data_IF_497509350286
#
_entry.id   IF_497509350286
#
_cell.length_a   1.000
_cell.length_b   1.000
_cell.length_c   1.000
_cell.angle_alpha   90.00
_cell.angle_beta   90.00
_cell.angle_gamma   90.00
#
_symmetry.space_group_name_H-M   'P 1'
#
loop_
_entity.id
_entity.type
_entity.pdbx_description
1 polymer ?
#
# COMPACT_ATOMS: atom_id res chain seq x y z
N UNK A 1 11.69 65.28 -34.68
CA UNK A 1 11.70 63.78 -34.72
C UNK A 1 11.32 63.50 -33.38
N UNK A 2 10.38 62.73 -33.13
CA UNK A 2 9.86 61.52 -32.42
C UNK A 2 9.58 61.96 -30.94
N UNK A 3 8.29 63.05 -30.31
CA UNK A 3 6.73 62.19 -29.52
C UNK A 3 7.42 61.86 -28.56
N UNK A 4 6.15 61.83 -27.27
CA UNK A 4 5.46 62.47 -27.58
C UNK A 4 4.93 62.79 -26.13
N UNK A 5 4.37 63.99 -25.49
CA UNK A 5 3.61 64.19 -24.49
C UNK A 5 2.32 63.72 -24.26
N UNK A 6 1.61 64.11 -22.86
CA UNK A 6 0.38 63.52 -22.12
C UNK A 6 -0.08 62.83 -22.02
N UNK A 7 -0.56 61.85 -20.98
CA UNK A 7 -2.00 62.73 -20.27
C UNK A 7 -1.88 61.62 -18.57
N UNK A 8 -3.08 62.12 -18.04
CA UNK A 8 -3.48 63.26 -17.52
C UNK A 8 -4.58 62.53 -16.42
N UNK A 9 -5.04 62.99 -15.02
CA UNK A 9 -6.00 62.76 -13.97
C UNK A 9 -7.17 62.39 -14.28
N UNK A 10 -7.81 61.95 -13.49
CA UNK A 10 -8.85 61.52 -13.56
C UNK A 10 -9.91 60.52 -12.56
N UNK A 11 -10.66 61.29 -11.78
CA UNK A 11 -11.25 60.47 -10.27
C UNK A 11 -12.30 59.25 -10.56
N UNK A 12 -12.75 59.20 -10.05
CA UNK A 12 -14.37 58.53 -9.83
C UNK A 12 -14.61 56.96 -10.26
N UNK A 13 -14.67 56.11 -9.49
CA UNK A 13 -15.92 55.98 -9.12
C UNK A 13 -16.41 54.45 -8.59
N UNK A 14 -16.66 54.16 -6.95
CA UNK A 14 -16.81 53.28 -5.66
C UNK A 14 -18.50 52.23 -6.84
N UNK A 15 -18.05 50.73 -6.97
CA UNK A 15 -19.10 50.06 -7.14
C UNK A 15 -19.06 48.63 -6.42
N UNK A 16 -19.40 48.80 -5.63
CA UNK A 16 -19.50 47.39 -4.66
C UNK A 16 -20.75 46.35 -5.74
N UNK A 17 -19.47 45.17 -5.03
CA UNK A 17 -20.13 43.68 -5.59
C UNK A 17 -20.06 42.87 -4.13
N UNK A 18 -21.20 42.14 -3.71
CA UNK A 18 -21.81 41.65 -2.70
C UNK A 18 -21.13 40.09 -2.93
N UNK A 19 -21.11 39.36 -1.62
CA UNK A 19 -20.67 38.44 -1.11
C UNK A 19 -21.87 37.74 -0.97
N UNK A 20 -22.30 36.32 -1.80
CA UNK A 20 -23.45 35.70 -0.67
C UNK A 20 -23.47 35.41 -0.04
N UNK A 21 -24.05 35.27 0.90
CA UNK A 21 -24.08 35.10 2.24
C UNK A 21 -25.11 33.94 2.74
N UNK A 22 -24.86 32.96 3.93
CA UNK A 22 -25.70 32.26 4.28
C UNK A 22 -27.25 32.21 4.12
N UNK A 23 -27.74 30.72 3.60
CA UNK A 23 -29.07 30.38 3.97
C UNK A 23 -29.31 29.16 5.13
N UNK A 24 -29.96 30.11 5.67
CA UNK A 24 -30.72 29.26 7.12
C UNK A 24 -31.61 28.62 6.56
N UNK A 25 -31.76 27.36 7.12
CA UNK A 25 -33.18 26.46 6.73
C UNK A 25 -33.94 26.14 8.30
N UNK A 26 -34.97 26.43 8.76
CA UNK A 26 -35.52 26.31 10.06
C UNK A 26 -35.87 24.81 10.29
N UNK A 27 -35.57 24.78 11.33
CA UNK A 27 -35.82 23.56 12.04
C UNK A 27 -37.98 23.31 11.95
N UNK A 28 -37.99 21.83 11.52
CA UNK A 28 -38.92 21.26 11.83
C UNK A 28 -39.19 20.22 12.95
N UNK A 29 -39.74 20.10 13.43
CA UNK A 29 -40.37 19.24 15.20
C UNK A 29 -40.77 17.63 14.41
N UNK A 30 -40.45 16.82 14.29
CA UNK A 30 -40.99 15.60 14.31
C UNK A 30 -40.91 14.30 15.12
N UNK A 31 -41.61 14.67 15.90
CA UNK A 31 -42.10 12.74 16.67
C UNK A 31 -41.18 12.09 17.41
N UNK A 32 -40.89 12.16 18.43
CA UNK A 32 -40.24 10.18 18.84
C UNK A 32 -41.01 9.26 19.30
N UNK A 33 -40.79 8.37 18.31
CA UNK A 33 -41.31 7.01 18.41
C UNK A 33 -40.65 6.17 19.20
N UNK A 34 -40.56 5.53 20.36
CA UNK A 34 -40.03 4.61 21.44
C UNK A 34 -39.97 3.63 20.28
N UNK A 35 -38.61 3.15 20.29
CA UNK A 35 -38.39 1.51 19.87
C UNK A 35 -37.42 0.54 21.04
N UNK A 36 -38.37 -0.16 21.67
CA UNK A 36 -38.04 -1.06 22.87
C UNK A 36 -37.33 -1.90 22.38
N UNK A 37 -36.37 -1.51 22.56
CA UNK A 37 -34.87 -2.99 22.12
C UNK A 37 -35.14 -3.98 23.17
N UNK A 38 -35.54 -5.46 22.74
CA UNK A 38 -35.96 -6.54 24.04
C UNK A 38 -34.36 -6.95 23.87
N UNK A 39 -34.13 -7.30 25.23
CA UNK A 39 -32.86 -7.55 25.22
C UNK A 39 -32.79 -9.15 25.14
N UNK A 40 -32.12 -9.77 24.20
CA UNK A 40 -32.17 -11.28 24.27
C UNK A 40 -30.97 -11.79 25.08
N UNK A 41 -31.15 -12.54 25.90
CA UNK A 41 -30.51 -13.18 27.17
C UNK A 41 -28.51 -13.47 26.45
N UNK A 42 -27.77 -13.24 27.44
CA UNK A 42 -26.48 -13.92 27.56
C UNK A 42 -26.59 -15.64 27.33
N UNK A 43 -25.20 -15.76 26.54
CA UNK A 43 -25.11 -17.05 26.70
C UNK A 43 -23.38 -16.91 26.34
N UNK A 44 -22.51 -17.36 27.43
CA UNK A 44 -21.26 -17.16 27.71
C UNK A 44 -21.16 -18.35 26.69
N UNK A 45 -19.96 -17.81 25.81
CA UNK A 45 -18.89 -18.76 24.53
C UNK A 45 -18.01 -17.71 24.44
N UNK A 46 -17.07 -18.31 25.23
CA UNK A 46 -15.49 -18.04 25.60
C UNK A 46 -14.80 -18.47 24.53
N UNK A 47 -14.83 -19.26 23.23
CA UNK A 47 -14.10 -19.52 22.12
C UNK A 47 -14.51 -19.33 20.80
N UNK A 48 -15.78 -18.11 20.28
CA UNK A 48 -15.41 -17.82 19.33
C UNK A 48 -15.08 -16.20 19.16
N UNK A 49 -13.76 -15.94 18.92
CA UNK A 49 -13.06 -15.06 18.38
C UNK A 49 -13.10 -15.19 17.06
N UNK A 50 -15.07 -14.56 16.45
CA UNK A 50 -15.16 -14.86 14.81
C UNK A 50 -15.48 -13.01 14.71
N UNK A 51 -14.14 -12.58 14.41
CA UNK A 51 -14.70 -11.31 14.57
C UNK A 51 -14.71 -11.52 12.33
N UNK A 52 -15.49 -10.16 11.94
CA UNK A 52 -16.07 -10.63 10.70
C UNK A 52 -14.88 -11.25 9.93
N UNK A 53 -15.63 -11.73 8.69
CA UNK A 53 -13.91 -12.44 7.72
C UNK A 53 -14.79 -11.94 6.45
N UNK A 54 -13.75 -11.14 5.63
CA UNK A 54 -14.09 -10.40 4.52
C UNK A 54 -13.62 -12.01 3.38
N UNK A 55 -14.53 -12.88 3.19
CA UNK A 55 -13.99 -13.67 1.98
C UNK A 55 -14.11 -13.17 0.87
N UNK A 56 -12.61 -13.61 -0.16
CA UNK A 56 -13.09 -12.83 -1.42
C UNK A 56 -12.16 -14.08 -2.67
N UNK A 57 -12.45 -13.80 -3.46
CA UNK A 57 -11.81 -14.59 -4.86
C UNK A 57 -11.17 -13.71 -5.43
N UNK A 58 -10.33 -14.27 -6.71
CA UNK A 58 -10.02 -13.81 -7.92
C UNK A 58 -10.73 -12.87 -8.67
N UNK A 59 -12.12 -13.33 -8.63
CA UNK A 59 -12.71 -13.30 -9.60
C UNK A 59 -13.62 -11.68 -9.21
N UNK A 60 -12.81 -11.30 -7.71
CA UNK A 60 -13.19 -9.31 -7.36
C UNK A 60 -12.06 -8.89 -7.48
N UNK A 61 -11.00 -8.91 -7.99
CA UNK A 61 -9.33 -8.39 -8.26
C UNK A 61 -10.15 -7.43 -9.62
N UNK A 62 -9.77 -6.19 -9.59
CA UNK A 62 -10.02 -5.16 -9.97
C UNK A 62 -8.18 -4.27 -10.38
N UNK A 63 -7.91 -5.26 -11.90
CA UNK A 63 -6.74 -4.68 -12.33
C UNK A 63 -6.52 -3.38 -12.98
N UNK A 64 -7.30 -3.02 -13.39
CA UNK A 64 -7.42 -1.38 -13.67
C UNK A 64 -8.78 -0.47 -12.67
N UNK A 65 -8.25 1.26 -12.64
CA UNK A 65 -9.12 1.67 -12.20
C UNK A 65 -9.22 3.42 -13.23
N UNK A 66 -9.91 3.75 -12.82
CA UNK A 66 -10.05 5.41 -13.10
C UNK A 66 -9.03 6.07 -13.39
N UNK A 67 -8.12 7.13 -14.03
CA UNK A 67 -7.35 8.11 -14.00
C UNK A 67 -7.69 9.18 -13.11
N UNK A 68 -7.08 9.93 -12.38
CA UNK A 68 -7.27 11.38 -11.69
C UNK A 68 -8.57 12.25 -12.57
N UNK A 69 -9.19 12.75 -12.62
CA UNK A 69 -10.31 13.37 -13.34
C UNK A 69 -11.42 14.24 -12.27
N UNK A 70 -11.41 15.32 -12.68
CA UNK A 70 -12.25 16.27 -11.97
C UNK A 70 -13.72 16.40 -11.61
N UNK A 71 -14.50 15.47 -11.93
CA UNK A 71 -15.54 14.82 -12.12
C UNK A 71 -16.29 13.14 -12.00
N UNK A 72 -15.00 12.88 -11.14
CA UNK A 72 -15.02 11.39 -10.95
C UNK A 72 -15.15 11.01 -10.09
N UNK A 73 -16.53 10.58 -9.39
CA UNK A 73 -16.63 10.31 -8.04
C UNK A 73 -16.42 8.62 -7.93
N UNK A 74 -15.80 9.08 -6.65
CA UNK A 74 -15.12 7.10 -6.34
C UNK A 74 -16.09 6.59 -6.36
N UNK A 75 -16.06 5.03 -7.18
CA UNK A 75 -16.56 4.23 -7.24
C UNK A 75 -16.40 3.41 -6.25
N UNK A 76 -17.13 2.55 -5.15
CA UNK A 76 -16.36 2.49 -3.80
C UNK A 76 -16.71 0.56 -4.26
N UNK A 77 -15.73 -0.41 -4.30
CA UNK A 77 -16.28 -1.75 -4.61
C UNK A 77 -16.89 -2.81 -3.29
N UNK A 78 -16.93 -3.66 -2.73
CA UNK A 78 -17.62 -4.74 -1.82
C UNK A 78 -16.42 -3.96 -0.17
N UNK A 79 -15.23 -4.32 -0.93
CA UNK A 79 -14.12 -4.46 0.37
C UNK A 79 -13.93 -3.08 0.71
N UNK A 80 -14.41 -1.85 -0.38
CA UNK A 80 -14.42 -0.53 0.32
C UNK A 80 -15.31 -0.16 1.10
N UNK A 81 -16.52 -0.69 0.53
CA UNK A 81 -17.73 -0.05 1.67
C UNK A 81 -17.35 -0.97 2.92
N UNK A 82 -16.97 -1.99 2.96
CA UNK A 82 -17.20 -3.09 4.43
C UNK A 82 -15.70 -2.80 5.73
N UNK A 83 -14.83 -2.03 4.82
CA UNK A 83 -13.68 -1.14 5.48
C UNK A 83 -13.96 -0.46 6.12
N UNK A 84 -14.65 0.66 4.97
CA UNK A 84 -15.11 2.25 5.60
C UNK A 84 -16.16 1.84 6.85
N UNK A 85 -17.47 1.05 6.42
CA UNK A 85 -18.44 1.01 7.80
C UNK A 85 -17.61 0.19 8.90
N UNK A 86 -17.16 -0.45 8.64
CA UNK A 86 -16.11 -1.01 10.16
C UNK A 86 -15.22 0.39 10.87
N UNK A 87 -14.38 0.85 9.81
CA UNK A 87 -13.45 1.84 10.43
C UNK A 87 -14.39 3.19 10.99
N UNK A 88 -15.46 3.81 10.15
CA UNK A 88 -16.50 4.76 10.57
C UNK A 88 -17.17 4.05 12.01
N UNK A 89 -17.38 2.74 12.39
CA UNK A 89 -18.34 2.23 13.61
C UNK A 89 -17.45 1.87 14.11
N UNK A 90 -15.71 1.86 14.28
CA UNK A 90 -14.52 1.80 14.85
C UNK A 90 -14.54 3.65 15.84
N UNK A 91 -14.31 4.46 14.64
CA UNK A 91 -14.20 6.11 15.23
C UNK A 91 -15.50 6.16 15.89
N UNK A 92 -16.90 6.14 15.67
CA UNK A 92 -17.94 6.47 16.66
C UNK A 92 -18.04 5.55 17.86
N UNK A 93 -17.40 4.28 17.70
CA UNK A 93 -17.21 4.04 18.94
C UNK A 93 -16.08 4.09 20.17
N UNK A 94 -15.36 5.11 19.90
CA UNK A 94 -14.08 5.57 20.52
C UNK A 94 -12.30 5.12 20.43
N UNK A 95 -12.59 3.67 19.22
CA UNK A 95 -11.09 2.90 19.44
C UNK A 95 -9.77 3.58 19.31
N UNK A 96 -10.41 4.80 18.63
CA UNK A 96 -9.31 5.69 18.06
C UNK A 96 -8.52 6.92 19.26
N UNK A 97 -7.45 7.24 19.36
CA UNK A 97 -6.66 8.22 20.24
C UNK A 97 -7.20 9.87 19.51
N UNK A 98 -7.96 9.93 18.77
CA UNK A 98 -7.82 11.39 17.94
C UNK A 98 -8.88 10.94 17.01
N UNK A 99 -9.81 11.56 16.70
CA UNK A 99 -10.32 11.77 15.64
C UNK A 99 -9.67 12.45 14.35
N UNK A 100 -9.76 12.73 12.75
CA UNK A 100 -9.52 13.43 11.75
C UNK A 100 -9.72 14.55 11.53
N UNK A 101 -11.12 14.88 11.86
CA UNK A 101 -11.75 16.04 11.03
C UNK A 101 -10.96 17.66 11.07
N UNK A 102 -9.86 17.55 11.98
CA UNK A 102 -9.16 18.92 11.78
C UNK A 102 -7.64 18.53 11.05
N UNK A 103 -7.82 17.74 10.17
CA UNK A 103 -6.53 17.01 9.40
C UNK A 103 -6.69 18.37 8.28
N UNK A 104 -6.17 19.25 8.03
CA UNK A 104 -6.00 20.19 7.01
C UNK A 104 -4.87 19.75 5.60
N UNK A 105 -5.32 19.59 4.47
CA UNK A 105 -4.52 19.40 3.19
C UNK A 105 -4.06 20.42 2.29
N UNK A 106 -2.73 20.68 2.29
CA UNK A 106 -2.30 21.36 1.22
C UNK A 106 -1.61 20.06 0.23
N UNK A 107 -1.55 21.34 -0.89
CA UNK A 107 -0.40 20.73 -2.30
C UNK A 107 0.73 21.71 -2.00
N UNK A 108 1.70 21.26 -1.94
CA UNK A 108 2.91 21.65 -2.26
C UNK A 108 3.23 22.79 -3.35
N UNK A 109 3.35 23.82 -3.86
CA UNK A 109 3.31 23.92 -5.33
C UNK A 109 4.89 23.69 -5.57
N UNK A 110 5.03 23.24 -6.66
CA UNK A 110 5.94 22.34 -7.31
C UNK A 110 5.56 21.15 -8.67
N UNK A 111 6.44 20.55 -9.21
CA UNK A 111 6.17 19.89 -10.32
C UNK A 111 6.22 18.23 -9.51
N UNK A 112 6.39 17.96 -8.49
CA UNK A 112 6.03 16.70 -7.52
C UNK A 112 4.44 16.79 -6.75
N UNK A 113 3.96 17.92 -6.28
CA UNK A 113 3.21 18.42 -6.12
C UNK A 113 2.80 17.27 -4.73
N UNK A 114 3.71 17.49 -3.96
CA UNK A 114 3.71 16.88 -2.83
C UNK A 114 2.36 17.27 -1.95
N UNK A 115 1.97 16.38 -1.26
CA UNK A 115 0.96 16.54 -0.42
C UNK A 115 1.27 16.42 1.16
N UNK A 116 0.56 17.81 1.66
CA UNK A 116 0.66 17.94 3.24
C UNK A 116 -0.22 18.36 3.81
N UNK A 117 -0.15 17.25 4.66
CA UNK A 117 -1.34 16.75 5.70
C UNK A 117 -0.76 17.63 7.04
N UNK A 118 -1.33 18.56 7.86
CA UNK A 118 -1.19 19.00 9.36
C UNK A 118 -1.53 18.30 9.66
N UNK A 119 -1.24 17.36 10.81
CA UNK A 119 -2.19 16.68 12.22
C UNK A 119 -1.20 16.47 13.29
N UNK A 120 -1.67 17.58 13.99
CA UNK A 120 -0.75 17.76 15.09
C UNK A 120 -1.18 17.00 16.92
N UNK A 121 -2.18 16.26 16.20
CA UNK A 121 -2.50 15.26 16.98
C UNK A 121 -2.14 14.00 17.26
N UNK A 122 -1.62 13.71 15.95
CA UNK A 122 -1.04 12.84 15.56
C UNK A 122 0.62 12.74 16.12
N UNK A 123 1.35 13.67 16.16
CA UNK A 123 2.35 14.50 16.57
C UNK A 123 2.80 14.16 18.40
N UNK A 124 1.79 14.26 18.89
CA UNK A 124 1.24 14.51 20.44
C UNK A 124 0.67 13.30 20.87
N UNK A 125 0.05 12.31 20.48
CA UNK A 125 -0.80 11.78 20.96
C UNK A 125 -0.40 9.93 20.32
N UNK A 126 0.64 9.91 19.41
CA UNK A 126 1.06 8.63 18.72
C UNK A 126 1.99 8.07 19.71
N UNK A 127 1.61 6.31 19.82
CA UNK A 127 2.55 5.69 20.86
C UNK A 127 4.05 5.62 20.89
N UNK A 128 4.97 5.68 21.68
CA UNK A 128 6.57 5.76 21.31
C UNK A 128 6.98 4.20 20.08
N UNK A 129 7.57 4.57 19.57
CA UNK A 129 8.39 3.06 18.54
C UNK A 129 8.94 2.41 19.93
N UNK A 130 8.57 1.08 19.26
CA UNK A 130 9.76 -0.01 20.39
C UNK A 130 10.94 0.49 20.30
N UNK A 131 12.08 0.25 21.04
CA UNK A 131 13.43 0.15 20.51
C UNK A 131 14.08 -0.89 19.29
N UNK A 132 14.54 -0.13 18.75
CA UNK A 132 15.07 -0.66 17.40
C UNK A 132 16.27 -0.73 17.20
N UNK A 133 17.19 -1.46 16.99
CA UNK A 133 18.50 -1.42 16.91
C UNK A 133 19.10 -2.19 15.91
N UNK A 134 18.32 -2.94 15.02
CA UNK A 134 18.80 -4.11 13.88
C UNK A 134 17.82 -4.10 12.97
N UNK A 135 18.07 -3.85 11.93
CA UNK A 135 17.30 -4.74 10.66
C UNK A 135 16.87 -5.99 11.37
N UNK A 136 17.75 -7.08 11.93
CA UNK A 136 17.32 -8.50 11.87
C UNK A 136 17.44 -8.50 13.56
N UNK A 137 16.14 -7.69 14.01
CA UNK A 137 15.94 -7.84 15.44
C UNK A 137 14.73 -8.91 15.74
N UNK A 138 15.22 -9.88 16.70
CA UNK A 138 13.94 -10.72 16.59
C UNK A 138 12.73 -10.61 17.47
N UNK A 139 12.16 -10.81 16.58
CA UNK A 139 10.23 -10.88 17.68
C UNK A 139 10.87 -11.14 19.02
N UNK A 140 9.85 -10.18 19.70
CA UNK A 140 9.50 -10.63 21.10
C UNK A 140 8.19 -10.35 21.74
N UNK A 141 7.97 -11.66 21.84
CA UNK A 141 6.27 -11.75 22.67
C UNK A 141 5.88 -11.30 23.77
N UNK A 142 6.94 -10.96 24.49
CA UNK A 142 6.60 -10.01 26.16
C UNK A 142 6.59 -8.71 25.93
N UNK A 143 6.63 -7.93 24.97
CA UNK A 143 6.22 -6.56 24.46
C UNK A 143 5.04 -6.34 23.70
N UNK A 144 4.60 -5.20 23.65
CA UNK A 144 3.57 -5.23 22.57
C UNK A 144 3.66 -5.51 20.80
N UNK A 145 2.68 -6.31 21.35
CA UNK A 145 2.87 -7.10 19.52
C UNK A 145 1.12 -6.90 18.97
N UNK A 146 0.82 -6.99 18.16
CA UNK A 146 -0.53 -6.78 17.24
C UNK A 146 -1.37 -8.11 17.38
N UNK A 147 -0.72 -9.40 18.36
CA UNK A 147 -1.94 -10.40 18.93
C UNK A 147 -2.94 -9.77 19.62
N UNK A 148 -2.04 -8.36 20.71
CA UNK A 148 -2.57 -8.04 21.88
C UNK A 148 -4.22 -7.37 21.46
N UNK A 149 -3.81 -6.83 20.49
CA UNK A 149 -5.44 -6.12 19.77
C UNK A 149 -6.18 -6.63 20.16
N UNK A 150 -7.34 -5.83 20.96
CA UNK A 150 -8.71 -5.91 21.60
C UNK A 150 -9.29 -5.84 20.16
N UNK A 151 -11.11 -6.84 20.03
CA UNK A 151 -11.91 -7.12 19.27
C UNK A 151 -12.36 -5.74 18.46
N UNK A 152 -12.57 -4.61 19.17
CA UNK A 152 -12.71 -2.87 18.96
C UNK A 152 -11.95 -3.00 17.97
N UNK A 153 -10.57 -3.19 17.75
CA UNK A 153 -9.24 -2.59 16.97
C UNK A 153 -10.14 -3.47 15.64
N UNK A 154 -10.42 -4.83 15.47
CA UNK A 154 -10.73 -5.87 14.51
C UNK A 154 -11.34 -4.80 13.59
N UNK A 155 -10.97 -4.69 12.02
CA UNK A 155 -12.10 -4.44 11.20
C UNK A 155 -12.72 -5.82 10.25
N UNK A 156 -11.24 -6.61 10.24
CA UNK A 156 -12.00 -8.31 9.56
C UNK A 156 -10.73 -8.93 9.66
N UNK A 157 -10.97 -10.56 9.13
CA UNK A 157 -10.18 -11.57 9.27
C UNK A 157 -9.99 -11.55 7.01
N UNK A 158 -8.84 -11.16 6.21
CA UNK A 158 -8.83 -11.79 4.74
C UNK A 158 -9.13 -12.97 4.88
N UNK A 159 -9.64 -13.92 4.03
CA UNK A 159 -9.82 -15.13 3.77
C UNK A 159 -10.12 -14.98 2.62
N UNK A 160 -9.09 -15.65 1.55
CA UNK A 160 -9.04 -15.96 0.06
C UNK A 160 -9.79 -17.49 0.10
N UNK A 161 -10.94 -17.33 -0.72
CA UNK A 161 -11.73 -18.51 -1.20
C UNK A 161 -11.68 -18.99 -2.30
N UNK A 162 -11.61 -20.60 -2.50
CA UNK A 162 -11.19 -21.05 -4.06
C UNK A 162 -12.42 -20.61 -4.85
N UNK A 163 -12.86 -20.57 -6.15
CA UNK A 163 -13.74 -20.23 -6.46
C UNK A 163 -14.43 -21.82 -7.14
N UNK A 164 -15.23 -22.40 -6.24
CA UNK A 164 -15.52 -24.07 -6.44
C UNK A 164 -16.10 -23.89 -8.28
N UNK A 165 -15.55 -24.49 -9.18
CA UNK A 165 -15.47 -24.84 -10.45
C UNK A 165 -16.25 -26.30 -10.34
N UNK A 166 -17.95 -26.27 -9.93
CA UNK A 166 -18.65 -26.96 -9.86
C UNK A 166 -20.29 -26.52 -9.79
N UNK A 167 -20.37 -25.71 -11.03
CA UNK A 167 -21.73 -25.57 -11.36
C UNK A 167 -21.78 -26.32 -13.10
N UNK A 168 -22.04 -27.19 -13.31
CA UNK A 168 -22.40 -27.77 -14.33
C UNK A 168 -23.64 -26.93 -15.26
N UNK A 169 -22.94 -26.11 -15.74
CA UNK A 169 -24.14 -24.86 -16.64
C UNK A 169 -23.37 -24.88 -18.45
N UNK A 170 -24.13 -25.66 -18.92
CA UNK A 170 -23.64 -25.67 -20.56
C UNK A 170 -23.34 -24.58 -20.93
N UNK A 171 -22.06 -24.50 -22.01
CA UNK A 171 -21.73 -23.35 -22.70
C UNK A 171 -22.49 -22.70 -23.86
N UNK A 172 -23.23 -21.81 -23.55
CA UNK A 172 -23.85 -20.78 -25.02
C UNK A 172 -23.01 -20.56 -25.58
N UNK A 173 -23.26 -20.85 -27.29
CA UNK A 173 -22.47 -20.91 -27.94
C UNK A 173 -22.29 -19.23 -28.76
N UNK A 174 -21.71 -18.26 -28.35
CA UNK A 174 -21.05 -17.36 -28.77
C UNK A 174 -19.56 -16.98 -28.18
N UNK A 175 -19.07 -17.91 -27.60
CA UNK A 175 -17.67 -17.56 -27.50
C UNK A 175 -16.24 -18.25 -27.95
N UNK A 176 -16.83 -17.65 -29.70
CA UNK A 176 -15.31 -18.61 -30.46
C UNK A 176 -15.52 -18.02 -31.70
N UNK A 177 -15.19 -16.69 -31.33
CA UNK A 177 -14.78 -15.55 -32.85
C UNK A 177 -13.84 -14.68 -32.37
N UNK A 178 -13.11 -14.55 -31.07
CA UNK A 178 -11.79 -13.72 -30.49
C UNK A 178 -10.59 -13.77 -30.48
N UNK A 179 -10.86 -15.44 -30.67
CA UNK A 179 -9.32 -15.97 -30.36
C UNK A 179 -8.51 -16.43 -31.77
N UNK A 180 -9.51 -16.37 -32.66
CA UNK A 180 -8.89 -17.04 -34.05
C UNK A 180 -8.56 -15.83 -34.84
N UNK A 181 -8.32 -14.30 -35.04
CA UNK A 181 -7.63 -13.55 -35.85
C UNK A 181 -6.30 -13.01 -35.91
N UNK A 182 -5.06 -13.69 -34.69
CA UNK A 182 -3.96 -13.51 -34.22
C UNK A 182 -2.79 -14.24 -34.72
N UNK A 183 -3.42 -15.50 -35.05
CA UNK A 183 -2.61 -16.79 -35.22
C UNK A 183 -2.86 -17.38 -36.88
N UNK A 184 -2.48 -16.78 -38.19
CA UNK A 184 -2.42 -17.13 -39.38
C UNK A 184 -1.75 -16.41 -40.43
N UNK A 185 -0.25 -15.91 -39.98
CA UNK A 185 0.27 -16.49 -41.02
C UNK A 185 1.67 -16.92 -40.56
N UNK A 186 2.09 -18.30 -40.16
CA UNK A 186 2.91 -18.82 -40.65
C UNK A 186 2.82 -20.39 -40.25
N UNK A 187 2.65 -21.05 -41.76
CA UNK A 187 2.87 -22.78 -42.13
C UNK A 187 3.15 -23.46 -41.00
N UNK A 188 2.23 -24.88 -40.75
CA UNK A 188 2.23 -25.74 -41.66
C UNK A 188 3.86 -26.25 -41.85
N UNK A 189 4.30 -27.61 -41.69
CA UNK A 189 3.83 -28.77 -41.47
C UNK A 189 5.14 -28.78 -40.36
N UNK A 190 5.02 -30.45 -39.28
CA UNK A 190 4.23 -31.74 -39.39
C UNK A 190 4.25 -32.81 -38.08
N UNK A 191 3.53 -33.54 -38.31
CA UNK A 191 3.28 -34.37 -36.86
C UNK A 191 4.66 -35.42 -37.16
N UNK A 192 4.60 -35.67 -35.61
CA UNK A 192 4.70 -37.79 -35.16
C UNK A 192 5.02 -37.54 -33.54
N UNK A 193 4.33 -38.45 -32.59
CA UNK A 193 5.13 -39.71 -32.14
C UNK A 193 5.12 -39.00 -29.83
N UNK A 194 3.89 -39.45 -30.45
CA UNK A 194 3.74 -39.61 -28.44
C UNK A 194 4.99 -40.67 -27.71
N UNK A 195 5.45 -40.79 -27.01
CA UNK A 195 5.71 -42.00 -26.02
C UNK A 195 5.68 -41.49 -24.69
N UNK A 196 4.99 -41.42 -23.95
CA UNK A 196 5.47 -41.62 -22.40
C UNK A 196 5.89 -42.39 -21.73
N UNK A 197 6.76 -42.50 -20.48
CA UNK A 197 7.33 -43.07 -19.22
C UNK A 197 8.51 -42.33 -18.39
N UNK A 198 7.78 -42.50 -17.12
CA UNK A 198 7.70 -41.74 -15.83
C UNK A 198 8.61 -41.10 -14.41
N UNK A 199 8.49 -40.30 -14.02
CA UNK A 199 8.66 -39.92 -12.97
C UNK A 199 10.44 -40.36 -12.63
N UNK A 200 11.28 -38.94 -12.29
CA UNK A 200 11.90 -38.82 -11.31
C UNK A 200 12.11 -37.54 -10.27
N UNK A 201 12.02 -37.91 -8.68
CA UNK A 201 11.77 -37.13 -7.94
C UNK A 201 13.30 -36.88 -7.67
N UNK A 202 13.67 -35.66 -6.60
CA UNK A 202 14.72 -35.32 -6.07
C UNK A 202 15.06 -33.84 -6.35
N UNK A 203 16.40 -33.22 -5.63
CA UNK A 203 16.02 -33.28 -3.78
C UNK A 203 15.37 -31.63 -3.44
N UNK A 204 14.59 -31.59 -2.64
CA UNK A 204 14.30 -30.29 -1.91
C UNK A 204 15.35 -29.99 -1.18
N UNK A 205 15.64 -28.68 -0.73
CA UNK A 205 16.55 -28.45 0.77
C UNK A 205 17.41 -27.87 0.63
N UNK A 206 18.27 -26.76 0.64
CA UNK A 206 19.25 -26.19 1.19
C UNK A 206 18.70 -24.80 1.89
N UNK A 207 19.46 -24.88 3.23
CA UNK A 207 18.90 -24.50 4.60
C UNK A 207 19.95 -23.67 4.84
N UNK A 208 20.13 -22.28 5.12
CA UNK A 208 21.06 -20.82 6.06
C UNK A 208 20.37 -20.60 7.06
N UNK A 209 20.41 -21.46 7.91
CA UNK A 209 20.34 -21.09 9.38
C UNK A 209 19.50 -21.49 10.37
N UNK A 210 19.74 -22.15 11.65
CA UNK A 210 19.56 -23.45 12.05
C UNK A 210 18.79 -22.97 13.24
N UNK A 211 17.79 -22.34 14.10
CA UNK A 211 16.89 -22.94 14.86
C UNK A 211 15.51 -23.56 14.55
N UNK A 212 15.63 -24.74 15.00
CA UNK A 212 13.56 -25.40 14.95
C UNK A 212 13.04 -24.95 15.91
N UNK A 213 12.69 -23.97 15.59
CA UNK A 213 11.29 -23.65 16.75
C UNK A 213 10.59 -25.09 16.74
N UNK A 214 10.04 -25.44 17.96
CA UNK A 214 9.85 -26.71 18.27
C UNK A 214 7.99 -26.58 18.14
N UNK A 215 7.66 -27.25 17.44
CA UNK A 215 5.70 -27.45 16.72
C UNK A 215 5.38 -27.33 17.60
N UNK A 216 4.63 -26.78 17.84
CA UNK A 216 3.18 -26.53 18.72
C UNK A 216 2.65 -28.24 18.14
N UNK A 217 2.94 -28.80 19.07
CA UNK A 217 2.10 -30.19 18.76
C UNK A 217 1.06 -30.43 19.88
N UNK A 218 -0.35 -29.11 19.17
CA UNK A 218 -1.57 -30.05 20.08
C UNK A 218 -2.35 -30.74 18.67
N UNK A 219 -2.66 -31.64 19.73
CA UNK A 219 -2.94 -32.88 18.64
C UNK A 219 -4.43 -33.20 17.56
N UNK A 220 -4.00 -33.80 16.65
CA UNK A 220 -5.35 -34.04 15.34
C UNK A 220 -6.12 -32.34 15.35
N UNK A 221 -5.00 -32.06 14.01
CA UNK A 221 -6.05 -31.01 13.68
C UNK A 221 -5.63 -30.76 12.21
N UNK A 222 -6.52 -30.52 11.22
CA UNK A 222 -6.14 -30.38 9.96
C UNK A 222 -5.18 -28.44 9.85
N UNK A 223 -3.97 -28.67 8.85
CA UNK A 223 -3.43 -26.68 8.92
C UNK A 223 -4.46 -25.93 9.31
N UNK A 224 -4.29 -25.33 10.00
CA UNK A 224 -5.07 -23.86 10.43
C UNK A 224 -4.54 -23.40 9.37
N UNK A 225 -5.61 -22.82 8.49
CA UNK A 225 -5.18 -21.69 7.51
C UNK A 225 -4.61 -20.35 8.20
N UNK A 226 -3.46 -20.14 7.57
CA UNK A 226 -2.96 -18.83 7.82
C UNK A 226 -4.30 -17.46 8.09
N UNK A 227 -4.16 -16.71 9.44
CA UNK A 227 -4.98 -15.65 9.76
C UNK A 227 -4.41 -14.74 9.42
N UNK A 228 -4.58 -13.73 8.27
CA UNK A 228 -4.59 -12.36 7.84
C UNK A 228 -5.54 -11.75 8.43
N UNK A 229 -5.16 -10.37 9.35
CA UNK A 229 -6.05 -9.65 9.81
C UNK A 229 -5.79 -8.27 9.36
N UNK A 230 -6.53 -7.66 9.19
CA UNK A 230 -6.84 -5.58 8.99
C UNK A 230 -7.19 -5.14 10.37
N UNK A 231 -6.39 -4.77 11.12
CA UNK A 231 -6.75 -3.72 12.10
C UNK A 231 -6.66 -1.96 11.68
N UNK A 232 -7.72 -1.20 12.51
CA UNK A 232 -7.61 0.57 12.25
C UNK A 232 -5.90 0.41 12.95
N UNK A 233 -5.44 1.74 12.31
CA UNK A 233 -4.33 2.31 13.04
C UNK A 233 -5.08 3.47 14.61
N UNK A 234 -4.53 3.03 15.08
CA UNK A 234 -5.63 3.85 16.82
C UNK A 234 -4.90 5.33 17.08
N UNK A 235 -3.75 5.53 15.66
CA UNK A 235 -3.49 6.69 15.90
C UNK A 235 -3.74 6.71 14.38
N UNK A 236 -4.32 7.63 13.43
CA UNK A 236 -5.18 7.17 11.93
C UNK A 236 -3.93 8.93 11.45
N UNK A 237 -4.13 8.31 10.86
CA UNK A 237 -2.92 9.80 9.58
C UNK A 237 -4.05 10.34 8.57
N UNK A 238 -5.18 9.15 8.27
CA UNK A 238 -6.12 9.79 7.35
C UNK A 238 -7.11 8.89 7.17
N UNK A 239 -8.35 9.40 6.75
CA UNK A 239 -9.22 7.92 6.80
C UNK A 239 -9.12 6.75 6.36
N UNK A 240 -9.89 5.92 7.09
CA UNK A 240 -9.40 4.46 6.78
C UNK A 240 -7.98 4.02 7.19
N UNK A 241 -7.55 4.36 7.34
CA UNK A 241 -6.07 4.42 7.94
C UNK A 241 -5.82 2.62 8.60
N UNK A 242 -5.39 2.18 8.01
CA UNK A 242 -5.67 0.59 8.76
C UNK A 242 -4.08 -0.26 8.97
N UNK A 243 -3.83 -1.10 9.84
CA UNK A 243 -2.91 -1.78 9.59
C UNK A 243 -2.89 -3.57 8.66
N UNK A 244 -2.50 -3.64 7.88
CA UNK A 244 -2.66 -5.47 7.58
C UNK A 244 -2.25 -5.99 8.09
N UNK A 245 -2.47 -7.06 8.54
CA UNK A 245 -1.40 -7.94 9.42
C UNK A 245 -1.17 -9.54 8.86
N UNK A 246 -0.19 -9.73 8.33
CA UNK A 246 -0.42 -11.06 7.31
C UNK A 246 0.06 -11.98 8.12
N UNK A 247 -0.71 -13.29 8.46
CA UNK A 247 -0.03 -14.21 9.32
C UNK A 247 -0.11 -13.96 10.57
N UNK A 248 -0.63 -12.90 11.13
CA UNK A 248 -0.51 -12.67 12.33
C UNK A 248 -0.11 -13.41 13.45
N UNK A 249 -0.52 -14.80 13.59
CA UNK A 249 -0.87 -15.91 14.63
C UNK A 249 0.77 -16.25 14.35
N UNK A 250 1.93 -16.30 13.41
CA UNK A 250 2.84 -16.60 13.01
C UNK A 250 3.67 -16.02 14.11
N UNK A 251 3.22 -14.48 14.84
CA UNK A 251 4.24 -14.01 15.35
C UNK A 251 5.19 -13.44 14.38
N UNK A 252 5.65 -12.90 13.49
CA UNK A 252 6.35 -12.52 12.65
C UNK A 252 7.13 -11.37 12.77
N UNK A 253 8.79 -11.82 12.64
CA UNK A 253 9.49 -10.39 13.10
C UNK A 253 8.90 -8.89 11.69
N UNK A 254 9.19 -7.62 11.93
CA UNK A 254 8.85 -6.84 10.67
C UNK A 254 9.87 -6.74 9.54
N UNK A 255 9.63 -7.83 8.89
CA UNK A 255 10.15 -8.27 7.18
C UNK A 255 9.24 -9.20 6.73
N UNK A 256 9.30 -8.90 5.77
CA UNK A 256 8.47 -9.11 4.31
C UNK A 256 8.53 -10.51 4.31
N UNK A 257 7.79 -11.26 3.72
CA UNK A 257 7.69 -12.61 3.47
C UNK A 257 7.02 -12.69 1.71
N UNK A 258 7.34 -13.49 1.27
CA UNK A 258 6.50 -13.10 -0.26
C UNK A 258 5.16 -13.81 -0.21
N UNK A 259 4.61 -14.29 0.89
CA UNK A 259 2.86 -14.37 0.90
C UNK A 259 2.32 -13.21 1.74
N UNK A 260 3.21 -12.40 2.47
CA UNK A 260 2.80 -10.98 3.01
C UNK A 260 2.49 -9.77 2.02
N UNK A 261 4.02 -9.88 0.74
CA UNK A 261 3.29 -9.07 -0.31
C UNK A 261 2.07 -9.27 -1.38
N UNK A 262 1.88 -10.79 -0.92
CA UNK A 262 0.84 -11.69 -2.09
C UNK A 262 -0.52 -10.95 -1.43
N UNK A 263 -0.80 -10.78 -0.16
CA UNK A 263 -1.87 -10.82 0.49
C UNK A 263 -1.84 -8.96 0.04
N UNK A 264 -0.83 -8.08 0.76
CA UNK A 264 -0.44 -6.73 0.23
C UNK A 264 -1.25 -6.57 -1.25
N UNK A 265 -0.92 -7.40 -2.03
CA UNK A 265 -1.50 -7.10 -3.86
C UNK A 265 -2.88 -7.14 -3.63
N UNK A 266 -2.79 -8.54 -3.15
CA UNK A 266 -5.08 -9.22 -3.01
C UNK A 266 -5.38 -7.77 -2.48
N UNK A 267 -5.17 -7.52 -1.60
CA UNK A 267 -5.96 -6.62 -0.79
C UNK A 267 -5.79 -5.72 -1.69
N UNK A 268 -5.28 -4.65 -2.08
CA UNK A 268 -5.00 -3.60 -2.59
C UNK A 268 -6.04 -3.64 -4.71
N UNK A 269 -6.14 -4.92 -5.50
CA UNK A 269 -6.84 -5.03 -6.22
C UNK A 269 -8.00 -5.29 -5.75
N UNK A 270 -8.61 -5.61 -4.41
CA UNK A 270 -9.94 -5.66 -4.23
C UNK A 270 -10.40 -4.20 -4.11
N UNK A 271 -10.07 -3.34 -3.66
CA UNK A 271 -10.43 -1.70 -3.46
C UNK A 271 -10.60 -1.15 -4.88
N UNK A 272 -11.48 -0.91 -5.50
CA UNK A 272 -11.93 0.78 -6.67
C UNK A 272 -11.48 1.31 -6.48
N UNK A 273 -10.88 2.26 -5.37
CA UNK A 273 -11.04 3.50 -4.91
C UNK A 273 -8.93 3.31 -5.35
N UNK A 274 -8.66 4.93 -6.30
CA UNK A 274 -7.70 4.69 -6.96
C UNK A 274 -6.59 5.22 -5.76
N UNK A 275 -7.21 5.53 -4.89
CA UNK A 275 -6.31 6.33 -3.71
C UNK A 275 -6.22 5.81 -2.66
N UNK A 276 -6.50 4.59 -3.09
CA UNK A 276 -6.14 3.35 -1.48
C UNK A 276 -4.77 2.66 -2.23
N UNK A 277 -3.75 2.69 -0.58
CA UNK A 277 -2.51 2.88 -0.84
C UNK A 277 -2.02 1.74 0.21
N UNK A 278 -0.89 0.89 0.42
CA UNK A 278 -0.29 0.60 1.26
C UNK A 278 0.81 1.03 1.02
N UNK A 279 1.97 1.04 2.34
CA UNK A 279 3.11 0.65 2.66
C UNK A 279 4.10 0.18 3.78
N UNK A 280 4.85 -0.38 3.97
CA UNK A 280 5.78 -1.57 4.41
C UNK A 280 6.98 -0.44 4.94
N UNK A 281 7.63 -0.51 6.17
CA UNK A 281 8.77 0.29 6.65
C UNK A 281 9.59 -1.06 7.56
N UNK A 282 10.42 -1.62 6.76
CA UNK A 282 11.55 -2.35 7.92
C UNK A 282 11.68 -1.59 8.53
N UNK A 283 12.48 -2.46 10.29
CA UNK A 283 13.27 -1.99 11.06
C UNK A 283 14.54 -1.07 10.37
N UNK A 284 14.77 0.05 10.84
CA UNK A 284 15.53 0.86 11.06
C UNK A 284 15.16 1.88 9.97
N UNK A 285 14.10 1.47 8.98
CA UNK A 285 13.45 2.55 8.62
C UNK A 285 12.09 3.07 8.85
N UNK A 286 11.85 3.13 9.98
CA UNK A 286 10.94 3.97 10.91
C UNK A 286 9.71 3.38 11.51
N UNK A 287 9.93 1.85 11.05
CA UNK A 287 8.78 1.08 12.07
C UNK A 287 8.85 1.37 13.39
N UNK A 288 7.80 1.29 13.69
CA UNK A 288 7.13 1.60 15.05
C UNK A 288 7.09 0.22 16.20
N UNK A 289 6.65 -0.63 15.20
CA UNK A 289 6.61 -2.31 16.33
C UNK A 289 7.81 -2.98 15.29
N UNK A 290 7.74 -4.00 16.01
CA UNK A 290 8.51 -5.55 15.32
C UNK A 290 7.41 -6.82 15.39
N UNK A 291 6.40 -6.63 14.66
CA UNK A 291 5.66 -7.22 14.19
C UNK A 291 5.19 -7.30 12.73
N UNK A 292 5.25 -8.45 11.73
CA UNK A 292 4.85 -7.79 10.28
C UNK A 292 3.54 -6.95 10.18
N UNK A 293 3.87 -5.80 9.53
CA UNK A 293 2.43 -5.31 9.05
C UNK A 293 2.82 -4.76 8.22
N UNK A 294 1.79 -4.01 7.21
CA UNK A 294 1.77 -3.15 6.21
C UNK A 294 1.00 -1.89 6.68
N UNK A 295 1.07 -0.77 6.69
CA UNK A 295 -0.06 0.64 6.83
C UNK A 295 -1.27 0.20 5.44
N UNK A 296 -2.14 0.84 5.55
CA UNK A 296 -3.27 0.44 4.62
C UNK A 296 -3.95 1.87 4.79
N UNK A 297 -4.33 2.65 3.24
CA UNK A 297 -5.19 4.17 4.06
C UNK A 297 -5.69 4.64 2.56
N UNK A 298 -7.28 5.34 2.62
CA UNK A 298 -6.97 5.92 0.98
C UNK A 298 -6.74 7.74 1.42
N UNK A 299 -6.19 8.06 0.21
CA UNK A 299 -6.19 9.71 0.50
C UNK A 299 -6.93 10.04 -1.26
N UNK A 300 -7.42 10.99 -1.20
CA UNK A 300 -7.91 11.42 -2.16
C UNK A 300 -6.85 12.39 -3.02
N UNK A 301 -5.86 12.46 -3.48
CA UNK A 301 -4.88 12.99 -3.67
C UNK A 301 -3.98 12.34 -4.47
N UNK A 302 -3.63 12.55 -6.02
CA UNK A 302 -2.96 11.87 -6.65
C UNK A 302 -1.22 12.16 -6.13
N UNK A 303 -0.10 10.99 -6.63
CA UNK A 303 0.83 11.10 -5.78
C UNK A 303 1.84 11.00 -6.69
N UNK A 304 2.87 11.82 -6.62
CA UNK A 304 4.56 11.63 -7.70
C UNK A 304 4.56 10.10 -8.32
N UNK A 305 4.62 9.56 -7.06
CA UNK A 305 5.18 7.85 -7.35
C UNK A 305 3.54 7.10 -8.34
N UNK A 306 2.73 7.74 -8.66
CA UNK A 306 1.47 7.27 -9.22
C UNK A 306 2.21 7.64 -11.01
N UNK A 307 2.53 8.44 -11.10
CA UNK A 307 2.61 9.12 -12.38
C UNK A 307 4.11 9.14 -12.80
N UNK A 308 5.29 9.15 -11.95
CA UNK A 308 6.54 9.56 -12.24
C UNK A 308 7.26 8.67 -13.13
N UNK A 309 7.62 9.39 -14.08
CA UNK A 309 8.94 7.95 -15.05
C UNK A 309 9.62 7.14 -13.77
N UNK A 310 9.66 6.04 -14.99
CA UNK A 310 10.94 5.04 -14.39
C UNK A 310 12.06 4.68 -15.52
N UNK A 311 13.06 4.41 -15.07
CA UNK A 311 13.78 4.02 -16.10
C UNK A 311 14.27 2.05 -16.25
N UNK A 312 14.24 1.72 -17.43
CA UNK A 312 13.61 0.22 -17.09
C UNK A 312 15.13 -0.01 -17.51
N UNK A 313 15.10 -1.30 -16.10
CA UNK A 313 16.61 -2.05 -15.71
C UNK A 313 17.09 -3.34 -16.30
N UNK A 314 16.12 -4.37 -16.22
CA UNK A 314 16.54 -5.72 -16.80
C UNK A 314 15.17 -6.41 -16.26
N UNK A 315 14.68 -7.21 -17.73
CA UNK A 315 13.62 -8.04 -16.63
C UNK A 315 12.20 -7.20 -16.63
N UNK A 316 11.75 -7.40 -15.22
CA UNK A 316 10.28 -6.60 -14.71
C UNK A 316 10.93 -5.69 -14.25
N UNK A 317 12.23 -5.23 -14.01
CA UNK A 317 13.12 -4.50 -12.65
C UNK A 317 12.85 -2.80 -13.57
N UNK A 318 12.69 -1.91 -12.81
CA UNK A 318 12.29 -0.63 -13.34
C UNK A 318 13.56 -0.16 -11.79
N UNK A 319 13.65 1.14 -12.14
CA UNK A 319 14.05 2.24 -11.09
C UNK A 319 13.57 3.56 -11.41
N UNK A 320 13.17 3.92 -10.14
CA UNK A 320 12.47 5.28 -9.90
C UNK A 320 13.72 6.49 -9.40
N UNK A 321 13.41 7.36 -9.82
CA UNK A 321 15.30 8.29 -9.30
C UNK A 321 14.34 9.65 -9.25
N UNK A 322 13.16 9.87 -9.92
CA UNK A 322 12.08 11.16 -9.82
C UNK A 322 11.94 11.73 -7.90
N UNK A 323 12.08 10.87 -7.11
CA UNK A 323 12.29 11.44 -5.79
C UNK A 323 13.86 11.17 -5.16
N UNK A 324 14.23 12.12 -4.48
CA UNK A 324 15.66 12.05 -4.07
C UNK A 324 16.08 10.72 -3.43
N UNK A 325 15.25 10.00 -2.66
CA UNK A 325 15.80 8.76 -2.55
C UNK A 325 16.01 7.43 -3.59
N UNK A 326 16.82 6.70 -4.31
CA UNK A 326 16.35 6.43 -5.60
C UNK A 326 15.94 4.81 -5.35
N UNK A 327 15.55 4.09 -6.26
CA UNK A 327 14.88 2.73 -5.64
C UNK A 327 14.77 1.97 -7.01
N UNK A 328 13.89 0.87 -6.60
CA UNK A 328 13.66 -0.42 -7.41
C UNK A 328 11.81 -0.17 -7.76
N UNK A 329 11.21 -0.54 -9.08
CA UNK A 329 9.89 -0.39 -9.47
C UNK A 329 9.54 -1.80 -10.21
N UNK A 330 8.53 -2.07 -9.89
CA UNK A 330 7.85 -3.57 -10.39
C UNK A 330 6.49 -2.97 -10.40
N UNK A 331 5.27 -3.49 -11.36
CA UNK A 331 4.46 -3.49 -11.67
C UNK A 331 3.43 -4.58 -12.01
N UNK A 332 2.24 -4.53 -11.92
CA UNK A 332 1.17 -6.14 -12.63
C UNK A 332 1.14 -6.22 -14.18
N UNK A 333 1.22 -4.63 -14.58
CA UNK A 333 0.84 -4.75 -15.90
C UNK A 333 2.02 -5.77 -17.04
N UNK A 334 1.66 -7.04 -17.18
CA UNK A 334 2.34 -8.54 -17.87
C UNK A 334 3.12 -8.68 -17.20
N UNK A 335 2.19 -8.70 -15.89
CA UNK A 335 2.54 -10.05 -14.72
C UNK A 335 1.58 -10.55 -13.96
N UNK A 336 1.61 -11.67 -13.39
CA UNK A 336 0.91 -11.73 -11.61
C UNK A 336 1.28 -11.45 -10.35
N UNK A 337 0.07 -11.62 -9.73
CA UNK A 337 0.25 -11.44 -8.12
C UNK A 337 1.46 -11.95 -7.96
N UNK A 338 1.75 -13.58 -8.21
CA UNK A 338 2.38 -14.09 -7.51
C UNK A 338 4.09 -13.84 -7.92
N UNK A 339 4.15 -13.50 -9.57
CA UNK A 339 5.63 -12.84 -10.50
C UNK A 339 5.86 -11.72 -9.30
N UNK A 340 4.86 -10.53 -9.17
CA UNK A 340 5.15 -9.42 -8.52
C UNK A 340 5.95 -9.61 -7.15
N UNK A 341 5.16 -10.55 -6.51
CA UNK A 341 5.53 -11.18 -5.17
C UNK A 341 6.66 -10.79 -5.18
N UNK A 342 7.11 -12.40 -5.58
CA UNK A 342 8.32 -13.24 -5.85
C UNK A 342 9.63 -12.41 -5.99
N UNK A 343 9.52 -11.26 -7.10
CA UNK A 343 9.94 -10.77 -7.25
C UNK A 343 10.37 -9.54 -6.44
N UNK A 344 9.57 -8.74 -5.61
CA UNK A 344 9.58 -7.98 -4.59
C UNK A 344 10.18 -8.43 -3.62
N UNK A 345 9.72 -9.98 -3.09
CA UNK A 345 10.36 -10.46 -2.07
C UNK A 345 12.30 -10.89 -1.91
N UNK A 346 12.26 -11.20 -3.81
CA UNK A 346 13.74 -11.57 -3.65
C UNK A 346 14.77 -10.51 -3.51
N UNK A 347 14.54 -9.05 -3.76
CA UNK A 347 15.18 -8.06 -3.60
C UNK A 347 14.89 -7.56 -2.28
N UNK A 348 13.56 -7.62 -1.29
CA UNK A 348 13.68 -7.21 -0.05
C UNK A 348 14.35 -8.23 0.75
N UNK A 349 14.80 -9.42 0.68
CA UNK A 349 15.60 -10.99 1.16
C UNK A 349 17.10 -10.48 0.57
N UNK A 350 17.45 -10.18 -0.21
CA UNK A 350 18.63 -9.37 -0.37
C UNK A 350 19.18 -8.29 0.24
N UNK A 351 18.59 -7.32 0.50
CA UNK A 351 18.08 -6.03 1.42
C UNK A 351 18.13 -6.32 2.86
N UNK A 352 17.61 -7.69 3.35
CA UNK A 352 17.03 -8.08 4.71
C UNK A 352 18.71 -8.70 5.20
N UNK A 353 19.48 -9.43 4.46
CA UNK A 353 20.46 -10.35 4.45
C UNK A 353 21.79 -9.37 4.30
N UNK A 354 21.79 -8.26 3.73
CA UNK A 354 22.95 -7.61 3.48
C UNK A 354 22.82 -6.37 4.56
N UNK A 355 21.88 -6.07 5.46
CA UNK A 355 21.49 -5.41 6.59
C UNK A 355 21.10 -4.23 5.68
N UNK A 356 20.29 -3.91 5.08
CA UNK A 356 19.98 -2.35 4.29
C UNK A 356 18.31 -2.40 4.26
N UNK A 357 18.47 -1.19 5.44
CA UNK A 357 16.73 -0.44 5.82
C UNK A 357 16.23 -0.34 4.31
N UNK A 358 15.18 -0.65 4.58
CA UNK A 358 14.22 -0.32 3.41
C UNK A 358 12.49 0.06 3.96
N UNK A 359 12.15 0.93 2.50
CA UNK A 359 10.60 0.80 2.79
C UNK A 359 10.19 -0.05 1.30
N UNK A 360 8.69 -0.07 1.37
CA UNK A 360 7.91 -0.60 0.39
C UNK A 360 6.78 0.35 0.35
N UNK A 361 6.42 0.59 -0.96
CA UNK A 361 4.99 1.56 -1.10
C UNK A 361 4.37 0.65 -2.38
N UNK A 362 2.93 0.47 -2.16
CA UNK A 362 2.08 -0.22 -3.39
C UNK A 362 0.91 0.69 -3.53
N UNK A 363 0.75 1.10 -4.92
CA UNK A 363 -0.31 2.16 -4.90
C UNK A 363 -0.96 1.63 -6.54
N UNK A 364 -1.92 2.63 -7.16
CA UNK A 364 -2.56 2.14 -8.47
C UNK A 364 -1.98 3.42 -9.16
N UNK A 365 -1.77 3.41 -10.33
CA UNK A 365 -0.72 4.61 -11.06
C UNK A 365 -1.18 3.83 -12.93
N UNK A 366 -0.11 4.95 -13.73
CA UNK A 366 -0.41 4.39 -14.83
C UNK A 366 0.66 3.64 -15.37
N UNK A 367 0.80 2.55 -16.32
CA UNK A 367 1.78 2.10 -16.76
C UNK A 367 3.32 2.37 -16.68
N UNK A 368 4.07 2.11 -16.80
CA UNK A 368 5.77 2.32 -16.78
C UNK A 368 5.42 2.19 -18.06
N UNK A 369 6.08 3.69 -18.53
CA UNK A 369 6.34 4.46 -19.59
C UNK A 369 5.21 4.87 -20.56
N UNK A 370 4.24 4.78 -19.65
CA UNK A 370 3.24 5.67 -20.08
C UNK A 370 3.12 7.21 -19.29
N UNK A 371 2.55 8.07 -19.93
CA UNK A 371 2.69 9.39 -19.69
C UNK A 371 1.36 9.36 -18.55
N UNK A 372 1.48 10.99 -17.84
CA UNK A 372 0.62 10.96 -16.74
C UNK A 372 -0.50 11.15 -17.35
N UNK A 373 -1.38 11.17 -18.41
CA UNK A 373 -2.24 11.35 -18.81
C UNK A 373 -3.29 10.10 -19.35
N UNK A 374 -2.33 8.91 -19.62
CA UNK A 374 -2.64 7.64 -19.89
C UNK A 374 -3.44 6.88 -19.14
N UNK A 375 -4.85 6.58 -20.62
CA UNK A 375 -5.81 5.71 -19.35
C UNK A 375 -5.12 4.27 -18.68
N UNK A 376 -3.96 3.35 -19.37
CA UNK A 376 -3.32 2.99 -18.90
C UNK A 376 -2.96 2.35 -17.65
N UNK A 377 -3.80 2.09 -16.35
CA UNK A 377 -3.37 1.84 -15.02
C UNK A 377 -3.11 0.37 -14.79
N UNK A 378 -2.38 0.45 -13.30
CA UNK A 378 -2.00 -0.47 -13.17
C UNK A 378 -1.61 -0.40 -11.69
N UNK A 379 -1.02 -1.84 -10.82
CA UNK A 379 -0.41 -1.66 -9.44
C UNK A 379 1.02 -1.30 -9.89
N UNK A 380 1.19 -0.73 -9.30
CA UNK A 380 2.79 -0.10 -8.58
C UNK A 380 3.26 -0.45 -7.71
N UNK A 381 4.58 -1.38 -7.58
CA UNK A 381 5.73 -1.60 -6.22
C UNK A 381 6.95 -0.95 -6.22
N UNK A 382 7.24 -0.19 -5.46
CA UNK A 382 8.26 0.31 -5.32
C UNK A 382 8.92 0.01 -4.14
N UNK A 383 10.42 -0.16 -3.73
CA UNK A 383 11.16 -0.58 -3.23
C UNK A 383 12.19 0.30 -3.03
N UNK A 384 12.69 0.90 -1.40
CA UNK A 384 14.01 1.94 -1.61
C UNK A 384 15.09 1.55 -0.52
N UNK A 385 16.28 0.88 -0.92
CA UNK A 385 16.87 1.15 0.01
C UNK A 385 17.51 2.70 0.56
N UNK A 386 17.83 2.68 2.04
CA UNK A 386 17.90 4.06 2.43
C UNK A 386 18.97 4.15 4.00
N UNK A 387 19.20 4.73 4.21
CA UNK A 387 20.60 4.38 5.31
C UNK A 387 19.66 4.07 7.06
N UNK A 388 20.17 3.33 7.13
CA UNK A 388 19.35 3.38 8.74
C UNK A 388 19.30 3.85 9.66
N UNK A 389 18.50 3.78 10.12
CA UNK A 389 17.99 5.05 11.51
C UNK A 389 17.69 4.35 12.83
N UNK A 390 18.60 4.27 13.50
CA UNK A 390 18.90 4.63 14.77
C UNK A 390 18.91 5.19 15.75
N UNK A 391 17.74 5.24 16.91
CA UNK A 391 17.77 6.25 17.89
C UNK A 391 16.53 7.36 17.84
N UNK A 392 16.84 8.00 17.93
CA UNK A 392 15.86 9.27 18.72
C UNK A 392 15.06 10.28 17.74
N UNK A 393 14.15 10.06 17.16
CA UNK A 393 14.08 11.01 15.95
C UNK A 393 14.08 12.45 16.27
N UNK A 394 14.84 12.35 14.69
CA UNK A 394 15.27 14.12 14.54
C UNK A 394 13.71 15.29 14.39
N UNK A 395 14.61 16.20 14.87
CA UNK A 395 13.05 17.21 15.43
C UNK A 395 13.01 17.69 13.66
N UNK A 396 12.64 16.95 12.95
CA UNK A 396 12.38 17.59 11.32
C UNK A 396 10.86 17.45 11.02
N UNK A 397 10.67 18.32 10.17
CA UNK A 397 8.62 18.53 10.04
C UNK A 397 8.17 17.18 9.89
N UNK A 398 8.82 16.28 9.34
CA UNK A 398 8.13 15.16 9.20
C UNK A 398 9.56 13.78 9.29
N UNK A 399 8.73 12.54 9.80
CA UNK A 399 9.78 11.25 9.04
C UNK A 399 9.58 10.68 8.37
N UNK A 400 10.78 10.66 6.91
CA UNK A 400 10.93 9.99 5.48
C UNK A 400 10.56 8.39 6.17
N UNK A 401 9.25 7.72 6.55
CA UNK A 401 9.09 6.97 6.08
C UNK A 401 8.51 6.17 4.56
N UNK A 402 7.91 5.21 4.49
CA UNK A 402 7.19 4.64 3.11
C UNK A 402 6.69 5.65 2.46
N UNK A 403 5.49 6.37 3.51
CA UNK A 403 4.26 7.15 2.70
C UNK A 403 5.06 8.48 2.47
N UNK A 404 6.29 9.13 2.96
CA UNK A 404 6.52 10.27 2.74
C UNK A 404 7.94 10.02 1.60
N UNK A 405 8.48 8.80 0.83
CA UNK A 405 8.59 8.42 -0.09
C UNK A 405 7.75 8.53 -1.07
N UNK A 406 6.65 8.11 -1.08
CA UNK A 406 5.61 8.23 -1.89
C UNK A 406 4.99 9.73 -2.12
N UNK A 407 5.62 10.49 -1.51
CA UNK A 407 4.95 12.25 -1.75
C UNK A 407 3.73 12.34 -0.84
N UNK A 408 3.40 11.57 0.34
CA UNK A 408 2.30 12.27 1.33
C UNK A 408 3.01 12.70 2.81
N UNK A 409 2.86 14.16 2.68
CA UNK A 409 3.50 14.38 3.75
C UNK A 409 3.06 14.72 5.20
N UNK A 410 3.12 13.78 6.15
CA UNK A 410 2.15 14.08 7.65
C UNK A 410 3.31 15.16 7.82
N UNK A 411 2.84 16.47 8.48
CA UNK A 411 3.42 17.84 8.91
C UNK A 411 3.06 17.54 10.27
N UNK A 412 4.29 17.75 10.91
CA UNK A 412 4.02 17.88 12.75
C UNK A 412 3.38 19.23 13.16
N UNK A 413 4.50 20.03 12.68
CA UNK A 413 4.00 21.59 13.16
C UNK A 413 3.38 22.80 11.86
N UNK A 414 2.63 23.48 12.62
CA UNK A 414 2.11 24.74 11.92
C UNK A 414 2.95 25.65 10.94
N UNK A 415 4.03 25.93 11.72
CA UNK A 415 5.06 26.90 10.46
C UNK A 415 5.92 25.89 9.43
N UNK A 416 5.80 24.58 9.74
CA UNK A 416 6.47 23.81 8.74
C UNK A 416 5.13 23.86 7.64
N UNK A 417 4.09 23.10 8.09
CA UNK A 417 2.71 23.45 7.23
C UNK A 417 2.47 24.28 6.46
N UNK A 418 3.22 25.72 6.72
CA UNK A 418 3.09 27.17 6.07
C UNK A 418 4.18 26.99 4.67
N UNK A 419 5.32 26.78 5.38
CA UNK A 419 6.50 27.64 4.57
C UNK A 419 7.00 26.42 4.19
N UNK A 420 7.09 25.02 4.09
CA UNK A 420 7.63 23.89 3.26
C UNK A 420 7.34 23.95 1.75
N UNK A 421 8.74 24.11 1.33
CA UNK A 421 8.71 24.49 -0.60
C UNK A 421 9.12 23.25 -0.67
N UNK A 422 9.04 22.68 -2.23
CA UNK A 422 9.46 21.40 -2.86
C UNK A 422 10.81 21.01 -2.66
N UNK A 423 11.43 22.22 -2.66
CA UNK A 423 12.76 21.77 -2.56
C UNK A 423 13.27 21.42 -0.94
N UNK A 424 12.78 22.15 -0.21
CA UNK A 424 13.13 21.60 1.48
C UNK A 424 12.31 20.55 1.75
N UNK A 425 10.87 19.80 1.10
CA UNK A 425 11.19 18.23 1.26
C UNK A 425 11.87 17.76 0.80
N UNK A 426 12.60 17.76 -0.36
CA UNK A 426 13.86 16.77 -1.34
C UNK A 426 14.74 16.74 -0.41
N UNK A 427 15.24 18.56 0.38
CA UNK A 427 16.41 18.13 1.25
C UNK A 427 16.30 17.23 2.58
N UNK A 428 14.94 17.24 2.68
CA UNK A 428 14.43 16.42 3.75
C UNK A 428 14.63 14.71 3.64
N UNK A 429 14.03 14.16 2.18
CA UNK A 429 14.26 13.27 1.82
C UNK A 429 15.15 12.25 1.73
N UNK A 430 15.74 13.44 1.21
CA UNK A 430 17.73 13.36 0.86
C UNK A 430 18.41 12.73 1.78
N UNK A 431 17.79 13.34 3.54
CA UNK A 431 19.18 12.76 4.00
C UNK A 431 19.02 11.39 4.62
N UNK A 432 17.69 10.53 4.24
CA UNK A 432 17.40 9.29 3.90
C UNK A 432 18.55 8.53 3.09
N UNK A 433 18.94 9.20 1.97
CA UNK A 433 19.98 8.38 0.88
C UNK A 433 20.83 7.60 1.33
N UNK A 434 21.05 6.62 0.90
CA UNK A 434 22.42 6.25 0.92
C UNK A 434 24.11 6.45 0.79
N UNK A 435 24.72 6.44 1.53
CA UNK A 435 26.21 7.10 1.34
C UNK A 435 26.55 7.01 -0.60
N UNK A 436 27.20 8.01 -0.84
CA UNK A 436 27.47 7.89 -1.96
C UNK A 436 28.46 6.35 -2.38
N UNK A 437 27.62 6.32 -3.94
CA UNK A 437 28.43 5.16 -4.61
C UNK A 437 27.64 3.88 -3.92
N UNK A 438 26.81 3.78 -2.63
CA UNK A 438 26.14 2.47 -2.22
C UNK A 438 25.35 1.69 -3.19
N UNK A 439 24.24 2.97 -3.47
CA UNK A 439 23.27 3.00 -3.65
C UNK A 439 23.83 2.05 -5.67
N UNK A 440 24.46 2.22 -6.11
CA UNK A 440 25.13 1.53 -7.68
C UNK A 440 25.75 0.50 -7.36
N UNK A 441 26.07 0.28 -6.11
CA UNK A 441 26.61 -1.07 -5.65
C UNK A 441 25.66 -2.00 -5.96
N UNK A 442 24.32 -1.94 -4.82
CA UNK A 442 23.03 -2.13 -4.87
C UNK A 442 22.39 -2.39 -6.07
N UNK A 443 22.16 -1.20 -7.00
CA UNK A 443 21.62 -1.45 -8.06
C UNK A 443 22.31 -2.67 -9.11
N UNK A 444 23.64 -2.70 -9.30
CA UNK A 444 23.94 -3.62 -9.77
C UNK A 444 23.71 -4.86 -9.44
N UNK A 445 23.75 -5.09 -7.76
CA UNK A 445 23.70 -6.78 -7.57
C UNK A 445 22.55 -7.16 -7.94
N UNK A 446 21.29 -6.38 -7.37
CA UNK A 446 19.71 -6.21 -7.91
C UNK A 446 19.88 -6.40 -9.23
N UNK A 447 20.03 -5.64 -10.17
CA UNK A 447 20.24 -6.17 -11.78
C UNK A 447 20.28 -7.03 -12.30
N UNK A 448 21.26 -8.02 -11.44
CA UNK A 448 22.04 -9.69 -11.18
C UNK A 448 21.51 -10.37 -11.37
N UNK A 449 20.14 -10.16 -10.20
CA UNK A 449 18.93 -11.38 -9.46
C UNK A 449 17.65 -10.95 -11.06
N UNK A 450 17.99 -10.21 -11.95
CA UNK A 450 16.87 -10.19 -13.18
C UNK A 450 17.69 -10.82 -14.47
N UNK A 451 18.81 -11.00 -14.77
CA UNK A 451 19.62 -10.67 -15.67
C UNK A 451 19.86 -12.53 -16.01
N UNK A 452 19.66 -13.28 -15.65
CA UNK A 452 19.59 -14.62 -15.42
C UNK A 452 18.95 -15.54 -16.19
N UNK A 453 17.84 -15.13 -17.13
CA UNK A 453 16.78 -15.78 -17.84
C UNK A 453 17.16 -16.22 -19.30
N UNK A 454 18.21 -15.53 -19.78
CA UNK A 454 18.17 -16.38 -21.34
C UNK A 454 19.44 -16.56 -21.23
N UNK A 455 20.23 -17.58 -22.06
CA UNK A 455 21.32 -18.18 -22.37
C UNK A 455 22.04 -19.17 -21.48
N UNK A 456 20.92 -20.61 -21.59
CA UNK A 456 21.82 -21.63 -21.45
C UNK A 456 21.33 -22.57 -22.80
N UNK A 457 22.30 -22.70 -23.89
CA UNK A 457 21.80 -23.53 -25.43
C UNK A 457 22.05 -25.05 -24.47
N UNK A 458 21.11 -25.40 -24.95
CA UNK A 458 21.26 -26.86 -25.10
C UNK A 458 22.49 -28.09 -25.40
N UNK A 459 23.39 -28.09 -24.60
CA UNK A 459 24.04 -29.20 -25.29
C UNK A 459 23.48 -30.62 -25.13
#
# INVERSE_FOLDING_TARGET
>A
MTTRRETGVGEEAMKSQETPTNRTITETTDTLQSLTITTCEMCDDKDAVNGDVFEYTDGEFLHSTNTWGPSSEFELSRFDKELRQNWDAAMKAGAFRYDIDHITTRIIPGPKHYVAQLNLLRAKERRKPQDIRSINQPFNPDIFNFTQVGPQELVFNLKRVQSNSKSSSKPSPNTLQVQKAMELEHSKEEENGANEIPRHSGPSGLVANGLPHPPLQNGNGKSKDDRHALVINVSPMEYGHCLLLPQVDRCLPQIVTETSIKVALEMLLLSKHRGYRLGFNSLCAFASVNHLHFHAFYLEHELVVEYCPVTHLAGDLYEINTMPVPGFGFQLHGSTVEEVSRQVHQVSSYFQEADIAHNLFICRGTVFGETRQSTKTTVRVYIWPRRKFVGTKSAEEFNVASIELGGHLPIRELDGYHSLTEEAVDAIIADSQLPAGDYEKIKKHVIGLFSSTSDQPSQ
#
